data_IF_613847727836
#
_entry.id   IF_613847727836
#
_cell.length_a   1.000
_cell.length_b   1.000
_cell.length_c   1.000
_cell.angle_alpha   90.00
_cell.angle_beta   90.00
_cell.angle_gamma   90.00
#
_symmetry.space_group_name_H-M   'P 1'
#
loop_
_entity.id
_entity.type
_entity.pdbx_description
1 polymer ?
#
# COMPACT_ATOMS: atom_id res chain seq x y z
N UNK A 1 2.54 -41.68 -6.43
CA UNK A 1 3.00 -40.66 -5.17
C UNK A 1 4.68 -40.44 -4.68
N UNK A 2 5.28 -39.24 -4.74
CA UNK A 2 6.31 -38.86 -4.51
C UNK A 2 5.97 -37.71 -4.05
N UNK A 3 5.94 -37.64 -2.67
CA UNK A 3 6.22 -36.18 -1.57
C UNK A 3 6.38 -35.06 -2.08
N UNK A 4 5.46 -34.51 -1.92
CA UNK A 4 5.28 -32.61 -1.74
C UNK A 4 6.23 -32.20 -0.93
N UNK A 5 7.18 -31.68 -1.69
CA UNK A 5 8.00 -30.60 -1.40
C UNK A 5 7.72 -29.48 -0.94
N UNK A 6 7.22 -29.08 0.51
CA UNK A 6 7.17 -27.91 1.06
C UNK A 6 8.20 -26.52 0.85
N UNK A 7 7.47 -25.76 -0.10
CA UNK A 7 8.28 -24.69 -0.68
C UNK A 7 7.98 -24.17 0.88
N UNK A 8 9.25 -23.56 0.79
CA UNK A 8 9.34 -22.67 1.58
C UNK A 8 9.20 -20.87 0.87
N UNK A 9 8.09 -20.48 0.74
CA UNK A 9 7.86 -19.67 0.63
C UNK A 9 8.68 -18.13 0.91
N UNK A 10 10.16 -18.32 0.20
CA UNK A 10 11.23 -17.06 0.24
C UNK A 10 10.58 -16.22 -0.44
N UNK A 11 9.53 -15.46 -0.20
CA UNK A 11 9.30 -14.26 -1.20
C UNK A 11 10.22 -13.23 -0.41
N UNK A 12 11.65 -12.41 -1.15
CA UNK A 12 12.28 -11.42 -0.34
C UNK A 12 11.59 -10.50 0.34
N UNK A 13 11.41 -10.58 1.83
CA UNK A 13 11.42 -9.23 2.14
C UNK A 13 12.24 -8.41 2.25
N UNK A 14 11.80 -7.24 1.65
CA UNK A 14 12.84 -6.10 1.69
C UNK A 14 13.75 -5.97 2.91
N UNK A 15 14.99 -6.08 2.40
CA UNK A 15 16.30 -6.19 3.65
C UNK A 15 16.20 -4.31 3.95
N UNK A 16 15.29 -5.00 5.61
CA UNK A 16 15.68 -3.03 6.24
C UNK A 16 17.32 -2.81 5.90
N UNK A 17 16.87 -1.37 5.89
CA UNK A 17 18.21 -0.07 5.60
C UNK A 17 17.98 0.53 6.51
N UNK A 18 19.02 0.65 7.44
CA UNK A 18 19.65 1.38 8.69
C UNK A 18 20.76 2.12 8.09
N UNK A 19 20.54 4.09 8.85
CA UNK A 19 21.07 4.90 8.59
C UNK A 19 22.33 4.49 9.08
N UNK A 20 22.08 4.64 9.78
CA UNK A 20 23.05 4.05 10.93
C UNK A 20 23.67 2.89 11.98
N UNK A 21 24.51 2.35 12.36
CA UNK A 21 24.56 1.37 13.92
C UNK A 21 23.87 1.96 14.88
N UNK A 22 23.60 3.21 14.90
CA UNK A 22 23.09 3.96 16.19
C UNK A 22 21.69 4.46 16.45
N UNK A 23 21.12 3.85 14.79
CA UNK A 23 19.72 3.82 14.60
C UNK A 23 18.65 2.48 14.45
N UNK A 24 20.12 1.85 14.17
CA UNK A 24 19.79 0.37 14.56
C UNK A 24 19.79 0.01 16.14
N UNK A 25 20.72 0.69 17.02
CA UNK A 25 20.50 0.37 18.19
C UNK A 25 19.96 0.88 18.87
N UNK A 26 19.47 1.78 18.51
CA UNK A 26 18.35 2.54 19.16
C UNK A 26 16.83 2.06 18.60
N UNK A 27 16.23 1.38 17.75
CA UNK A 27 15.41 0.53 17.28
C UNK A 27 15.33 -0.66 17.99
N UNK A 28 16.37 -1.55 18.22
CA UNK A 28 16.41 -2.89 19.49
C UNK A 28 16.45 -2.37 20.59
N UNK A 29 16.48 -1.29 20.79
CA UNK A 29 16.70 -0.30 22.69
C UNK A 29 14.85 -0.30 22.64
N UNK A 30 14.52 0.37 21.38
CA UNK A 30 12.75 0.51 21.89
C UNK A 30 12.34 -0.62 21.76
N UNK A 31 12.37 -1.41 21.08
CA UNK A 31 11.53 -2.77 20.83
C UNK A 31 12.20 -3.67 22.26
N UNK A 32 12.93 -3.56 22.94
CA UNK A 32 12.76 -4.04 23.82
C UNK A 32 11.61 -3.83 25.50
N UNK A 33 10.93 -2.20 25.12
CA UNK A 33 10.07 -1.63 25.78
C UNK A 33 9.02 -2.62 25.80
N UNK A 34 8.12 -2.80 26.48
CA UNK A 34 6.65 -3.83 26.94
C UNK A 34 5.78 -3.13 26.06
N UNK A 35 5.49 -2.11 25.54
CA UNK A 35 5.09 -1.04 24.74
C UNK A 35 4.73 -2.10 23.33
N UNK A 36 6.65 -2.22 22.85
CA UNK A 36 6.86 -2.66 21.75
C UNK A 36 6.96 -3.88 21.51
N UNK A 37 6.94 -4.71 22.37
CA UNK A 37 7.05 -5.99 22.74
C UNK A 37 5.64 -6.97 22.74
N UNK A 38 4.74 -5.61 22.74
CA UNK A 38 3.42 -6.29 23.31
C UNK A 38 2.50 -5.87 22.36
N UNK A 39 3.02 -5.30 21.15
CA UNK A 39 1.78 -3.95 20.18
C UNK A 39 0.82 -3.36 20.27
N UNK A 40 1.12 -2.88 21.85
CA UNK A 40 -0.39 -2.64 22.93
C UNK A 40 -0.87 -1.45 22.21
N UNK A 41 -0.20 -0.79 21.20
CA UNK A 41 -0.79 0.45 20.31
C UNK A 41 -1.50 -0.45 19.33
N UNK A 42 -1.17 -1.47 18.33
CA UNK A 42 -1.76 -2.16 17.37
C UNK A 42 -3.01 -3.00 17.88
N UNK A 43 -2.72 -3.52 19.19
CA UNK A 43 -4.12 -4.29 19.52
C UNK A 43 -4.98 -3.05 20.01
N UNK A 44 -4.68 -1.86 20.67
CA UNK A 44 -5.87 -1.15 20.99
C UNK A 44 -6.29 -0.48 19.70
N UNK A 45 -5.29 -0.40 18.60
CA UNK A 45 -6.23 0.54 17.51
C UNK A 45 -7.24 -0.70 16.97
N UNK A 46 -6.59 -2.21 17.00
CA UNK A 46 -7.84 -3.19 15.95
C UNK A 46 -9.06 -3.47 17.12
N UNK A 47 -8.66 -3.82 18.36
CA UNK A 47 -9.86 -2.85 19.37
C UNK A 47 -10.95 -1.87 18.98
N UNK A 48 -10.27 -0.65 18.75
CA UNK A 48 -10.96 0.36 18.42
C UNK A 48 -11.63 0.20 16.85
N UNK A 49 -11.15 -0.03 16.19
CA UNK A 49 -11.32 0.21 14.51
C UNK A 49 -12.73 -1.28 14.69
N UNK A 50 -12.60 -2.28 15.22
CA UNK A 50 -12.97 -3.37 15.07
C UNK A 50 -14.88 -3.05 16.21
N UNK A 51 -14.22 -2.30 17.07
CA UNK A 51 -15.70 -2.27 17.95
C UNK A 51 -16.23 -0.74 17.74
N UNK A 52 -15.71 0.30 17.01
CA UNK A 52 -15.81 1.57 16.33
C UNK A 52 -16.98 0.85 14.95
N UNK A 53 -16.11 0.19 14.43
CA UNK A 53 -17.12 -0.55 13.33
C UNK A 53 -18.50 -0.84 13.51
N UNK A 54 -18.57 -2.15 13.81
CA UNK A 54 -19.51 -2.76 14.64
C UNK A 54 -20.71 -1.97 15.25
N UNK A 55 -20.03 -0.99 16.21
CA UNK A 55 -20.92 -0.09 16.76
C UNK A 55 -21.25 0.84 16.25
N UNK A 56 -20.49 1.01 15.02
CA UNK A 56 -21.60 1.93 13.91
C UNK A 56 -22.58 1.61 13.39
N UNK A 57 -22.60 -0.04 12.72
CA UNK A 57 -23.48 -0.13 12.19
C UNK A 57 -24.73 -0.65 13.41
N UNK A 58 -24.51 -1.11 14.30
CA UNK A 58 -25.77 -1.42 15.36
C UNK A 58 -26.31 -0.54 15.43
N UNK A 59 -25.99 0.77 16.01
CA UNK A 59 -26.37 2.40 16.09
C UNK A 59 -26.84 3.03 15.53
N UNK A 60 -26.49 2.33 13.44
CA UNK A 60 -26.63 3.25 12.73
C UNK A 60 -28.27 4.14 13.22
N UNK A 61 -28.94 3.53 13.23
CA UNK A 61 -30.36 3.97 13.46
C UNK A 61 -30.46 5.83 14.22
N UNK A 62 -29.55 5.48 15.16
CA UNK A 62 -29.39 5.90 16.51
C UNK A 62 -28.38 7.57 15.72
N UNK A 63 -27.16 7.49 15.06
CA UNK A 63 -25.98 7.78 14.47
C UNK A 63 -27.20 8.97 13.36
N UNK A 64 -27.90 8.25 12.92
CA UNK A 64 -28.27 8.93 11.23
C UNK A 64 -27.57 8.61 10.39
N UNK A 65 -27.92 8.70 9.10
CA UNK A 65 -27.03 8.45 7.63
C UNK A 65 -25.69 9.64 8.08
N UNK A 66 -25.84 10.78 8.11
CA UNK A 66 -24.84 11.67 7.96
C UNK A 66 -23.49 11.47 8.95
N UNK A 67 -24.01 11.38 10.27
CA UNK A 67 -23.00 10.97 10.69
C UNK A 67 -22.47 9.49 11.32
N UNK A 68 -23.42 8.44 11.33
CA UNK A 68 -22.94 7.28 10.70
C UNK A 68 -22.12 6.86 9.68
N UNK A 69 -22.11 7.84 8.75
CA UNK A 69 -21.48 7.83 7.32
C UNK A 69 -20.20 8.21 7.13
N UNK A 70 -20.37 9.26 8.37
CA UNK A 70 -18.75 10.15 8.50
C UNK A 70 -17.54 8.73 9.50
N UNK A 71 -18.49 8.44 10.59
CA UNK A 71 -17.89 7.47 11.04
C UNK A 71 -17.39 6.42 10.78
N UNK A 72 -18.11 5.63 9.62
CA UNK A 72 -17.82 4.26 8.89
C UNK A 72 -16.55 4.65 8.06
N UNK A 73 -17.27 5.92 7.44
CA UNK A 73 -15.74 5.91 6.27
C UNK A 73 -14.44 5.88 7.13
N UNK A 74 -14.34 7.20 8.22
CA UNK A 74 -13.21 7.12 8.94
C UNK A 74 -12.95 5.57 9.39
N UNK A 75 -13.43 4.82 10.15
CA UNK A 75 -13.32 3.36 10.71
C UNK A 75 -12.39 2.74 9.42
N UNK A 76 -13.52 2.54 8.14
CA UNK A 76 -13.03 1.90 6.57
C UNK A 76 -11.58 2.49 6.36
N UNK A 77 -11.51 3.72 6.30
CA UNK A 77 -10.10 4.45 5.37
C UNK A 77 -8.91 4.16 6.71
N UNK A 78 -9.32 3.86 8.41
CA UNK A 78 -8.18 3.29 9.16
C UNK A 78 -8.07 2.03 9.10
N UNK A 79 -8.98 1.29 9.35
CA UNK A 79 -8.90 -0.08 8.65
C UNK A 79 -7.93 -0.56 7.73
N UNK A 80 -8.02 0.38 6.50
CA UNK A 80 -6.41 -0.17 5.61
C UNK A 80 -5.84 0.19 5.82
N UNK A 81 -5.08 1.02 6.51
CA UNK A 81 -4.02 1.43 7.45
C UNK A 81 -3.46 0.54 8.08
N UNK A 82 -4.89 0.32 8.65
CA UNK A 82 -4.46 -1.03 9.75
C UNK A 82 -4.15 -2.39 8.89
N UNK A 83 -4.72 -2.78 7.87
CA UNK A 83 -4.25 -3.82 7.08
C UNK A 83 -2.96 -3.76 6.72
N UNK A 84 -2.68 -2.75 6.04
CA UNK A 84 -1.07 -2.01 5.86
C UNK A 84 -0.45 -2.87 6.74
N UNK A 85 -0.33 -2.14 7.91
CA UNK A 85 0.76 -2.78 9.24
C UNK A 85 0.05 -4.35 9.65
N UNK A 86 -0.66 -4.64 9.35
CA UNK A 86 -1.06 -6.19 9.59
C UNK A 86 -0.25 -7.12 8.15
N UNK A 87 0.01 -6.56 7.21
CA UNK A 87 1.04 -6.88 6.29
C UNK A 87 2.15 -6.64 6.26
N UNK A 88 2.76 -5.94 7.60
CA UNK A 88 4.48 -5.87 7.67
C UNK A 88 4.37 -6.78 9.21
N UNK A 89 3.72 -7.87 9.65
CA UNK A 89 3.82 -8.79 10.57
C UNK A 89 3.43 -7.82 12.25
N UNK A 90 2.80 -6.83 12.29
CA UNK A 90 2.70 -6.67 13.39
C UNK A 90 0.53 -6.95 13.35
N UNK A 91 0.42 -6.91 14.63
CA UNK A 91 1.16 -7.17 15.76
C UNK A 91 1.51 -8.48 16.39
N UNK A 92 1.59 -9.33 15.29
CA UNK A 92 1.91 -10.56 15.67
C UNK A 92 2.79 -11.33 14.77
N UNK A 93 4.14 -11.64 14.94
CA UNK A 93 4.63 -12.52 14.15
C UNK A 93 4.39 -13.69 13.41
N UNK A 94 2.84 -14.25 13.78
CA UNK A 94 2.24 -15.03 12.88
C UNK A 94 1.30 -14.31 12.14
N UNK A 95 1.75 -14.63 10.90
CA UNK A 95 0.91 -13.96 9.51
C UNK A 95 -0.15 -14.37 9.19
N UNK A 96 -0.64 -15.49 9.72
CA UNK A 96 -1.98 -16.22 9.33
C UNK A 96 -2.94 -15.47 10.70
N UNK A 97 -2.37 -15.42 11.96
CA UNK A 97 -2.68 -14.46 12.95
C UNK A 97 -3.46 -12.92 12.02
N UNK A 98 -2.47 -11.94 11.69
CA UNK A 98 -2.58 -10.52 11.17
C UNK A 98 -3.32 -11.00 10.35
N UNK A 99 -3.49 -11.93 9.50
CA UNK A 99 -4.34 -12.39 8.34
C UNK A 99 -5.66 -11.92 8.73
N UNK A 100 -5.48 -12.99 10.06
CA UNK A 100 -7.78 -12.93 10.74
C UNK A 100 -7.96 -11.42 10.82
N UNK A 101 -7.09 -10.70 11.53
CA UNK A 101 -7.77 -9.52 11.57
C UNK A 101 -7.65 -8.11 10.41
N UNK A 102 -7.31 -9.12 9.19
CA UNK A 102 -7.58 -7.87 7.68
C UNK A 102 -8.11 -8.53 6.89
N UNK A 103 -9.40 -10.01 7.12
CA UNK A 103 -9.40 -10.63 5.64
C UNK A 103 -11.19 -9.98 6.14
N UNK A 104 -11.47 -9.42 6.97
CA UNK A 104 -12.92 -9.11 6.75
C UNK A 104 -13.11 -7.86 6.02
N UNK A 105 -14.07 -7.83 5.26
CA UNK A 105 -14.20 -6.87 4.02
C UNK A 105 -14.91 -5.44 4.16
N UNK A 106 -14.37 -4.80 5.45
CA UNK A 106 -15.03 -3.16 5.37
C UNK A 106 -14.78 -2.79 4.52
N UNK A 107 -13.51 -2.16 3.92
CA UNK A 107 -13.32 -1.71 2.43
C UNK A 107 -13.79 -1.99 1.47
N UNK A 108 -14.47 -3.18 1.65
CA UNK A 108 -15.03 -3.73 -0.06
C UNK A 108 -13.82 -3.93 -0.89
N UNK A 109 -12.91 -3.23 -0.97
CA UNK A 109 -12.85 -3.45 -2.81
C UNK A 109 -11.62 -4.32 -2.86
N UNK A 110 -10.59 -4.59 -2.09
CA UNK A 110 -9.61 -5.76 -2.62
C UNK A 110 -9.90 -6.69 -1.16
N UNK A 111 -9.26 -8.21 -1.68
CA UNK A 111 -8.75 -8.96 -0.66
C UNK A 111 -7.92 -8.65 -0.13
N UNK A 112 -7.33 -8.97 1.45
CA UNK A 112 -6.13 -9.12 2.01
C UNK A 112 -5.22 -9.37 1.43
N UNK A 113 -5.28 -10.98 0.91
CA UNK A 113 -4.49 -11.69 0.50
C UNK A 113 -3.52 -10.77 -1.01
N UNK A 114 -4.73 -10.04 -1.45
CA UNK A 114 -4.16 -9.78 -2.91
C UNK A 114 -3.53 -8.15 -2.50
N UNK A 115 -4.12 -7.41 -1.40
CA UNK A 115 -3.41 -6.01 -1.34
C UNK A 115 -2.32 -6.29 -0.40
N UNK A 116 -1.63 -7.74 0.26
CA UNK A 116 -0.82 -8.40 0.57
C UNK A 116 0.23 -8.50 -0.32
N UNK A 117 -0.25 -9.32 -1.24
CA UNK A 117 1.36 -9.75 -2.04
C UNK A 117 1.20 -8.54 -3.08
N UNK A 118 0.30 -7.51 -3.67
CA UNK A 118 0.24 -6.44 -4.16
C UNK A 118 1.42 -5.70 -3.05
N UNK A 119 1.70 -5.44 -2.26
CA UNK A 119 1.93 -4.22 -1.54
C UNK A 119 3.67 -5.07 -0.93
N UNK A 120 3.68 -6.50 -0.77
CA UNK A 120 4.88 -7.10 -0.53
C UNK A 120 6.23 -6.67 -2.09
N UNK A 121 5.23 -7.00 -3.10
CA UNK A 121 6.01 -6.52 -4.26
C UNK A 121 6.37 -5.08 -4.61
N UNK A 122 5.41 -4.38 -4.16
CA UNK A 122 5.91 -2.74 -4.73
C UNK A 122 6.82 -2.47 -3.37
N UNK A 123 7.01 -3.00 -2.54
CA UNK A 123 8.03 -2.83 -1.23
C UNK A 123 9.70 -3.21 -2.20
N UNK A 124 9.53 -3.77 -3.10
CA UNK A 124 10.96 -3.62 -3.95
C UNK A 124 11.19 -2.51 -4.29
N UNK A 125 12.21 -1.71 -3.66
CA UNK A 125 12.88 -0.32 -3.43
C UNK A 125 13.79 -0.22 -5.33
N UNK A 126 14.21 -1.42 -5.43
CA UNK A 126 15.04 -1.57 -7.18
C UNK A 126 13.66 -1.13 -8.06
N UNK A 127 12.18 -1.92 -7.95
CA UNK A 127 11.19 -2.12 -8.44
C UNK A 127 10.06 -0.45 -8.83
N UNK A 128 10.55 0.43 -7.45
CA UNK A 128 9.76 1.26 -7.31
C UNK A 128 9.39 2.41 -8.69
N UNK A 129 8.63 2.59 -8.78
CA UNK A 129 7.91 3.41 -10.34
C UNK A 129 8.43 3.03 -11.40
N UNK A 130 8.44 1.36 -11.31
CA UNK A 130 8.94 0.31 -13.04
C UNK A 130 7.63 0.21 -13.05
N UNK A 131 7.46 0.71 -14.01
CA UNK A 131 5.45 0.32 -15.07
C UNK A 131 4.90 -1.10 -14.88
N UNK A 132 6.38 -1.80 -14.97
CA UNK A 132 5.61 -3.10 -15.57
C UNK A 132 5.74 -3.68 -14.06
N UNK A 133 6.61 -3.63 -12.96
CA UNK A 133 7.38 -4.17 -12.18
C UNK A 133 6.44 -4.48 -10.61
N UNK A 134 6.64 -2.74 -10.41
CA UNK A 134 5.58 -1.76 -9.68
C UNK A 134 3.67 -2.33 -9.40
N UNK A 135 3.60 -2.66 -9.03
CA UNK A 135 1.87 -2.83 -9.09
C UNK A 135 1.26 -1.50 -8.80
N UNK A 136 1.23 -0.84 -8.01
CA UNK A 136 1.27 0.83 -7.33
C UNK A 136 1.96 2.03 -8.24
N UNK A 137 2.75 1.49 -9.41
CA UNK A 137 3.12 2.56 -10.54
C UNK A 137 2.07 3.30 -11.19
N UNK A 138 2.26 4.70 -11.07
CA UNK A 138 1.23 5.47 -11.98
C UNK A 138 2.38 5.78 -13.58
N UNK A 139 3.46 5.51 -13.68
CA UNK A 139 3.50 5.71 -14.73
C UNK A 139 3.72 4.91 -15.73
N UNK A 140 3.96 4.72 -17.12
CA UNK A 140 4.05 3.94 -18.05
C UNK A 140 4.97 3.98 -18.99
N UNK A 141 5.41 2.66 -20.13
CA UNK A 141 6.17 2.82 -20.90
C UNK A 141 5.83 4.00 -22.01
N UNK A 142 6.65 4.17 -22.74
CA UNK A 142 6.55 4.85 -23.74
C UNK A 142 5.41 4.08 -24.82
N UNK A 143 5.62 2.68 -25.09
CA UNK A 143 4.97 1.85 -25.83
C UNK A 143 3.62 1.81 -25.37
N UNK A 144 3.39 1.89 -24.18
CA UNK A 144 2.09 1.58 -23.26
C UNK A 144 1.41 2.70 -23.79
N UNK A 145 1.91 4.22 -23.51
CA UNK A 145 1.53 5.53 -23.68
C UNK A 145 1.21 6.13 -25.47
N UNK A 146 1.84 5.11 -26.40
CA UNK A 146 1.80 5.73 -27.43
C UNK A 146 0.19 4.82 -28.06
N UNK A 147 -0.09 3.55 -27.36
CA UNK A 147 -1.42 3.24 -28.01
C UNK A 147 -2.45 3.32 -26.70
N UNK A 148 -2.20 3.97 -25.75
CA UNK A 148 -3.62 4.84 -25.38
C UNK A 148 -4.23 5.76 -26.19
N UNK A 149 -5.37 5.54 -25.72
CA UNK A 149 -6.36 6.44 -26.38
C UNK A 149 -6.52 7.45 -25.96
N UNK A 150 -6.83 8.67 -26.69
CA UNK A 150 -6.45 9.96 -26.17
C UNK A 150 -7.51 10.50 -25.26
N UNK A 151 -8.89 9.60 -24.94
CA UNK A 151 -9.62 9.37 -23.35
C UNK A 151 -9.04 9.06 -22.21
N UNK A 152 -7.95 7.78 -22.61
CA UNK A 152 -7.74 7.20 -21.55
C UNK A 152 -6.60 8.09 -20.51
N UNK A 153 -5.82 8.68 -22.17
CA UNK A 153 -4.41 9.98 -21.56
C UNK A 153 -5.27 11.01 -20.84
N UNK A 154 -6.56 11.93 -21.47
CA UNK A 154 -7.42 12.45 -20.77
C UNK A 154 -7.89 12.11 -19.00
N UNK A 155 -8.31 10.61 -19.18
CA UNK A 155 -8.52 9.85 -17.73
C UNK A 155 -7.70 10.23 -16.77
N UNK A 156 -6.15 9.86 -17.15
CA UNK A 156 -5.14 9.27 -16.61
C UNK A 156 -4.25 11.05 -15.89
N UNK A 157 -4.75 12.08 -16.85
CA UNK A 157 -4.44 13.57 -16.56
C UNK A 157 -5.23 13.94 -15.47
N UNK A 158 -6.18 13.47 -15.76
CA UNK A 158 -7.50 14.31 -14.52
C UNK A 158 -7.42 13.64 -13.27
N UNK A 159 -6.66 12.20 -13.06
CA UNK A 159 -6.56 11.54 -12.04
C UNK A 159 -5.30 11.69 -11.34
N UNK A 160 -4.28 12.56 -11.80
CA UNK A 160 -3.00 13.13 -12.06
C UNK A 160 -3.25 14.15 -11.31
N UNK A 161 -4.55 14.93 -10.92
CA UNK A 161 -4.70 15.89 -10.40
C UNK A 161 -5.25 16.21 -8.80
N UNK A 162 -4.97 16.29 -7.84
CA UNK A 162 -5.44 16.00 -7.02
C UNK A 162 -6.84 15.55 -6.20
N UNK A 163 -7.91 16.46 -6.98
CA UNK A 163 -9.22 16.15 -7.08
C UNK A 163 -9.62 15.27 -7.81
N UNK A 164 -9.09 15.32 -9.38
CA UNK A 164 -8.84 13.79 -9.61
C UNK A 164 -8.90 12.34 -9.32
N UNK A 165 -7.47 12.85 -8.74
CA UNK A 165 -7.20 11.71 -7.78
C UNK A 165 -8.37 10.71 -6.62
N UNK A 166 -8.77 11.84 -5.95
CA UNK A 166 -10.00 11.41 -4.94
C UNK A 166 -11.13 10.84 -5.46
N UNK A 167 -11.14 11.26 -6.45
CA UNK A 167 -12.68 11.76 -7.24
C UNK A 167 -12.91 10.48 -8.44
N UNK A 168 -11.86 10.30 -9.22
CA UNK A 168 -11.72 9.16 -10.14
C UNK A 168 -10.31 7.87 -9.78
N UNK A 169 -10.17 8.49 -8.90
CA UNK A 169 -8.79 7.36 -8.76
C UNK A 169 -9.35 5.73 -8.29
N UNK A 170 -9.99 5.88 -7.27
CA UNK A 170 -10.90 4.46 -6.52
C UNK A 170 -11.29 3.56 -7.79
N UNK A 171 -12.07 5.07 -8.89
CA UNK A 171 -12.70 3.87 -9.75
C UNK A 171 -11.92 2.92 -10.88
N UNK A 172 -10.48 4.12 -10.86
CA UNK A 172 -9.78 3.26 -11.41
C UNK A 172 -9.00 1.93 -10.99
N UNK A 173 -8.98 1.62 -9.58
CA UNK A 173 -8.46 1.18 -8.82
C UNK A 173 -9.38 -0.29 -9.26
N UNK A 174 -10.46 -0.03 -8.82
CA UNK A 174 -11.48 -0.81 -8.78
C UNK A 174 -11.26 -1.60 -10.06
N UNK A 175 -11.71 -1.07 -11.05
CA UNK A 175 -11.58 -1.31 -12.61
C UNK A 175 -10.38 -2.60 -12.34
N UNK A 176 -9.13 -1.95 -12.28
CA UNK A 176 -7.82 -2.55 -12.45
C UNK A 176 -7.60 -4.10 -11.88
N UNK A 177 -8.63 -3.81 -10.36
CA UNK A 177 -8.69 -5.32 -9.32
C UNK A 177 -9.98 -5.90 -9.97
N UNK A 178 -10.74 -5.76 -10.47
CA UNK A 178 -11.85 -6.43 -11.25
C UNK A 178 -11.60 -7.27 -12.13
N UNK A 179 -10.52 -6.42 -13.28
CA UNK A 179 -9.66 -7.25 -14.18
C UNK A 179 -9.34 -8.33 -14.02
N UNK A 180 -7.62 -7.71 -12.78
CA UNK A 180 -6.95 -8.96 -12.13
C UNK A 180 -8.05 -10.33 -11.95
N UNK A 181 -9.08 -10.02 -10.95
CA UNK A 181 -10.04 -11.41 -10.61
C UNK A 181 -10.64 -11.96 -11.93
N UNK A 182 -10.94 -11.50 -12.79
CA UNK A 182 -11.21 -11.64 -14.08
C UNK A 182 -10.49 -13.08 -15.09
N UNK A 183 -9.11 -12.15 -14.60
CA UNK A 183 -8.19 -12.87 -15.51
C UNK A 183 -7.74 -14.31 -14.57
N UNK A 184 -7.81 -14.35 -12.80
CA UNK A 184 -7.45 -15.51 -12.51
C UNK A 184 -8.44 -16.50 -12.57
N UNK A 185 -9.86 -16.06 -12.50
CA UNK A 185 -10.79 -17.28 -13.00
C UNK A 185 -11.05 -17.33 -14.77
N UNK A 186 -10.61 -16.63 -15.54
CA UNK A 186 -10.30 -17.12 -16.80
C UNK A 186 -8.87 -18.05 -16.87
N UNK A 187 -7.49 -17.52 -16.37
CA UNK A 187 -6.71 -18.92 -16.05
C UNK A 187 -6.67 -19.61 -15.50
N UNK A 188 -7.82 -20.38 -14.73
CA UNK A 188 -7.80 -21.26 -13.86
C UNK A 188 -7.00 -20.98 -12.16
N UNK A 189 -6.59 -19.70 -12.18
CA UNK A 189 -5.50 -19.77 -10.76
C UNK A 189 -6.15 -20.11 -9.44
N UNK A 190 -6.11 -21.09 -8.84
CA UNK A 190 -7.35 -22.18 -7.59
C UNK A 190 -6.89 -21.05 -6.49
N UNK A 191 -5.75 -20.88 -6.08
CA UNK A 191 -5.53 -20.01 -5.00
C UNK A 191 -6.23 -18.73 -5.19
N UNK A 192 -5.86 -17.65 -6.04
CA UNK A 192 -6.61 -16.66 -6.41
C UNK A 192 -8.07 -16.79 -6.33
N UNK A 193 -8.57 -17.62 -6.86
CA UNK A 193 -10.25 -18.23 -7.07
C UNK A 193 -10.69 -18.30 -5.76
N UNK A 194 -10.19 -18.73 -4.43
CA UNK A 194 -10.70 -19.18 -3.42
C UNK A 194 -10.14 -17.79 -2.71
N UNK A 195 -8.95 -17.23 -2.84
CA UNK A 195 -9.79 -15.62 -1.90
C UNK A 195 -10.33 -15.39 -2.22
N UNK A 196 -10.72 -15.12 -3.83
CA UNK A 196 -11.99 -14.20 -3.85
C UNK A 196 -13.26 -14.96 -3.71
N UNK A 197 -13.12 -16.26 -3.37
CA UNK A 197 -14.58 -16.17 -3.05
C UNK A 197 -15.40 -16.78 -1.51
N UNK A 198 -13.95 -17.03 -1.01
CA UNK A 198 -13.92 -15.96 0.64
C UNK A 198 -13.81 -14.50 1.01
N UNK A 199 -13.64 -13.26 0.01
CA UNK A 199 -13.98 -12.58 0.25
C UNK A 199 -15.06 -12.06 -0.19
N UNK A 200 -15.65 -12.79 -1.41
CA UNK A 200 -17.06 -12.25 -1.41
C UNK A 200 -18.43 -13.21 -0.67
N UNK A 201 -17.81 -14.19 0.09
CA UNK A 201 -18.56 -14.33 0.58
C UNK A 201 -18.81 -13.91 2.32
N UNK A 202 -17.81 -13.50 2.46
CA UNK A 202 -17.29 -12.81 3.92
C UNK A 202 -18.41 -11.20 3.82
N UNK A 203 -18.00 -10.44 2.16
CA UNK A 203 -18.50 -9.20 2.31
C UNK A 203 -19.79 -9.39 1.93
N UNK A 204 -20.78 -10.60 1.35
CA UNK A 204 -22.12 -11.22 0.91
C UNK A 204 -22.51 -10.89 3.02
N UNK A 205 -22.12 -12.05 3.73
CA UNK A 205 -22.61 -11.97 4.72
C UNK A 205 -22.44 -10.80 5.41
N UNK A 206 -21.33 -9.74 5.58
CA UNK A 206 -21.70 -8.45 6.51
C UNK A 206 -22.60 -7.93 5.37
N UNK A 207 -22.43 -7.13 4.19
CA UNK A 207 -23.77 -6.63 4.10
C UNK A 207 -25.30 -6.95 4.03
N UNK A 208 -25.35 -7.90 4.16
CA UNK A 208 -26.44 -9.04 4.73
C UNK A 208 -26.73 -8.66 5.62
N UNK A 209 -26.21 -9.08 6.93
CA UNK A 209 -26.20 -8.49 8.57
C UNK A 209 -26.44 -7.38 8.38
N UNK A 210 -26.07 -6.33 7.78
CA UNK A 210 -25.63 -4.40 7.53
C UNK A 210 -27.47 -4.03 7.42
N UNK A 211 -27.78 -5.09 6.23
CA UNK A 211 -28.97 -4.51 5.94
C UNK A 211 -30.15 -4.36 6.63
N UNK A 212 -30.05 -5.82 7.77
CA UNK A 212 -31.01 -6.05 9.33
C UNK A 212 -30.72 -4.43 10.40
N UNK A 213 -29.29 -3.74 10.12
CA UNK A 213 -29.93 -2.30 10.69
C UNK A 213 -30.29 -1.24 9.80
N UNK A 214 -30.65 -1.49 8.46
CA UNK A 214 -31.04 -0.44 7.54
C UNK A 214 -30.28 0.29 7.15
N UNK A 215 -28.97 -0.41 7.05
CA UNK A 215 -27.91 0.05 6.13
C UNK A 215 -27.77 -0.89 4.09
N UNK A 216 -28.17 -0.35 3.22
CA UNK A 216 -28.40 -1.15 2.09
C UNK A 216 -26.87 -1.30 1.60
N UNK A 217 -26.78 -2.27 0.75
CA UNK A 217 -26.07 -2.80 0.01
C UNK A 217 -24.97 -1.41 -0.77
N UNK A 218 -26.23 -0.86 -1.64
CA UNK A 218 -25.71 0.27 -2.20
C UNK A 218 -25.02 1.41 -1.80
N UNK A 219 -26.08 1.68 -0.62
CA UNK A 219 -25.22 3.02 -0.13
C UNK A 219 -24.40 2.16 0.38
N UNK A 220 -23.87 1.35 1.29
CA UNK A 220 -22.62 0.86 1.85
C UNK A 220 -21.52 1.02 0.90
N UNK A 221 -21.73 0.63 -0.82
CA UNK A 221 -20.68 0.79 -1.35
C UNK A 221 -20.53 2.27 -1.99
N UNK A 222 -21.66 2.76 -2.05
CA UNK A 222 -21.27 4.00 -2.85
C UNK A 222 -21.16 5.15 -1.61
N UNK A 223 -21.43 5.49 -0.71
CA UNK A 223 -21.50 6.71 0.35
C UNK A 223 -20.56 6.06 1.27
N UNK A 224 -20.06 5.24 1.65
CA UNK A 224 -19.09 4.19 2.78
C UNK A 224 -17.62 4.28 2.15
N UNK A 225 -17.71 2.99 1.93
CA UNK A 225 -17.02 2.11 1.30
C UNK A 225 -15.72 2.87 0.01
N UNK A 226 -16.41 3.71 -1.04
CA UNK A 226 -16.05 4.33 -1.98
C UNK A 226 -15.44 5.66 -1.50
N UNK A 227 -15.67 6.68 -0.76
CA UNK A 227 -15.14 7.76 0.40
C UNK A 227 -14.36 6.99 0.90
N UNK A 228 -14.17 6.04 2.01
CA UNK A 228 -13.27 5.47 2.76
C UNK A 228 -12.06 5.20 1.67
N UNK A 229 -12.15 4.53 0.34
CA UNK A 229 -11.15 4.54 -0.55
C UNK A 229 -10.45 5.87 -1.22
N UNK A 230 -11.43 6.66 -1.61
CA UNK A 230 -11.04 8.00 -1.86
C UNK A 230 -10.19 8.66 -0.75
N UNK A 231 -10.09 8.17 0.57
CA UNK A 231 -9.45 9.27 1.29
C UNK A 231 -7.92 8.40 1.61
N UNK A 232 -7.78 7.00 1.32
CA UNK A 232 -6.60 6.40 1.04
C UNK A 232 -6.08 7.35 0.46
N UNK A 233 -6.56 7.78 -0.25
CA UNK A 233 -5.64 8.33 -1.96
C UNK A 233 -5.32 9.51 -1.74
N UNK A 234 -5.40 10.44 -0.37
CA UNK A 234 -4.69 11.28 -0.17
C UNK A 234 -3.38 11.26 0.43
N UNK A 235 -3.07 10.01 0.64
CA UNK A 235 -1.88 9.41 1.47
C UNK A 235 -1.03 9.03 -0.10
N UNK A 236 -1.39 8.15 -1.01
CA UNK A 236 -1.06 7.94 -2.17
C UNK A 236 -0.72 8.93 -3.03
N UNK A 237 -1.12 10.42 -2.85
CA UNK A 237 -1.66 10.96 -3.93
C UNK A 237 0.30 11.00 -4.96
N UNK A 238 0.92 11.10 -4.00
CA UNK A 238 2.39 11.77 -4.94
C UNK A 238 3.48 10.88 -3.55
N UNK A 239 3.23 9.61 -3.37
CA UNK A 239 3.61 8.90 -2.42
C UNK A 239 5.74 8.58 -2.93
N UNK A 240 5.22 8.17 -4.37
CA UNK A 240 6.57 7.97 -5.11
C UNK A 240 6.47 9.01 -6.52
N UNK A 241 8.00 9.06 -6.53
CA UNK A 241 8.49 10.15 -7.78
C UNK A 241 9.28 9.37 -8.79
N UNK A 242 9.23 9.61 -9.96
CA UNK A 242 10.57 8.99 -10.65
C UNK A 242 11.57 9.26 -10.15
N UNK A 243 13.08 8.58 -10.21
CA UNK A 243 14.10 9.27 -9.59
C UNK A 243 14.95 8.00 -10.23
N UNK A 244 16.10 7.88 -10.41
CA UNK A 244 17.29 7.51 -10.91
C UNK A 244 17.82 6.18 -9.32
N UNK A 245 18.23 7.14 -8.27
CA UNK A 245 17.92 6.03 -6.92
C UNK A 245 17.02 6.07 -6.46
N UNK A 246 16.49 4.32 -6.27
CA UNK A 246 15.65 4.28 -5.56
C UNK A 246 15.18 4.99 -3.90
N UNK A 247 16.17 5.28 -3.60
CA UNK A 247 16.13 5.93 -2.08
C UNK A 247 16.05 7.35 -2.15
N UNK A 248 15.58 7.90 -3.20
CA UNK A 248 14.99 9.39 -3.65
C UNK A 248 13.77 9.55 -4.16
N UNK A 249 13.13 7.77 -4.37
CA UNK A 249 12.08 7.94 -4.85
C UNK A 249 10.51 8.27 -3.90
N UNK A 250 10.95 7.70 -2.82
CA UNK A 250 9.64 7.39 -1.67
C UNK A 250 9.79 9.09 -0.92
N UNK A 251 8.53 9.73 -0.60
CA UNK A 251 8.23 10.70 -0.20
C UNK A 251 8.81 10.78 1.70
N UNK A 252 8.65 11.81 2.19
CA UNK A 252 8.70 12.52 3.41
C UNK A 252 7.79 13.61 3.88
N UNK A 253 6.55 13.00 4.42
CA UNK A 253 5.63 13.88 4.75
C UNK A 253 5.18 14.28 6.08
N UNK A 254 5.82 15.54 6.04
CA UNK A 254 5.39 16.17 7.75
C UNK A 254 4.15 16.40 8.25
N UNK A 255 3.47 15.68 7.85
CA UNK A 255 2.11 16.11 7.86
C UNK A 255 1.72 16.28 9.54
N UNK A 256 0.29 16.89 9.41
CA UNK A 256 -0.67 17.36 10.65
C UNK A 256 -0.97 16.14 11.17
N UNK A 257 -1.50 16.20 12.80
CA UNK A 257 -1.86 15.18 13.86
C UNK A 257 -3.11 14.08 13.04
N UNK A 258 -3.74 14.62 12.43
CA UNK A 258 -5.31 14.12 12.25
C UNK A 258 -4.34 13.14 10.77
N UNK A 259 -3.94 13.51 10.18
CA UNK A 259 -3.63 12.60 9.23
C UNK A 259 -2.47 11.51 9.60
N UNK A 260 -1.69 11.76 10.53
CA UNK A 260 -0.82 11.09 11.02
C UNK A 260 -1.01 9.99 11.97
N UNK A 261 -2.25 9.88 12.50
CA UNK A 261 -3.27 9.35 13.09
C UNK A 261 -3.84 8.47 12.04
N UNK A 262 -4.77 9.02 11.10
CA UNK A 262 -5.39 8.03 9.99
C UNK A 262 -4.90 7.57 8.93
N UNK A 263 -3.31 7.10 8.44
CA UNK A 263 -2.10 6.93 8.22
C UNK A 263 -1.30 6.33 8.70
N UNK A 264 -1.67 6.21 10.17
CA UNK A 264 -0.34 5.76 10.72
C UNK A 264 0.64 5.90 10.65
N UNK A 265 1.47 7.09 10.91
CA UNK A 265 2.25 7.80 10.34
C UNK A 265 2.77 6.89 9.27
N UNK A 266 2.61 6.52 8.13
CA UNK A 266 2.87 5.98 6.74
C UNK A 266 3.54 7.09 5.99
N UNK A 267 2.86 8.69 6.19
CA UNK A 267 3.37 9.65 5.66
C UNK A 267 4.84 10.08 5.64
N UNK A 268 6.14 9.32 6.62
CA UNK A 268 7.41 8.98 6.15
C UNK A 268 7.37 7.61 5.41
N UNK A 269 7.19 7.84 4.17
CA UNK A 269 6.74 6.73 3.50
C UNK A 269 8.43 6.14 3.16
N UNK A 270 8.97 6.54 3.16
CA UNK A 270 10.68 6.61 3.04
C UNK A 270 11.14 5.97 4.24
N UNK A 271 10.83 6.21 5.49
CA UNK A 271 10.99 5.09 6.51
C UNK A 271 10.64 4.48 6.51
N UNK A 272 9.44 4.08 6.32
CA UNK A 272 8.30 2.48 5.74
C UNK A 272 9.48 1.92 5.13
N UNK A 273 9.58 2.31 3.62
CA UNK A 273 10.40 1.54 2.93
C UNK A 273 12.15 1.02 3.74
N UNK A 274 12.64 1.90 4.21
CA UNK A 274 14.12 1.48 4.37
C UNK A 274 13.94 0.35 5.82
N UNK A 275 12.61 0.43 6.41
CA UNK A 275 12.45 -0.01 8.13
C UNK A 275 10.76 -0.62 7.97
N UNK A 276 10.95 -1.27 7.29
CA UNK A 276 9.19 -2.50 6.72
C UNK A 276 9.07 -2.93 7.77
N UNK A 277 9.46 -3.19 8.75
CA UNK A 277 9.61 -3.97 9.99
C UNK A 277 8.94 -3.46 11.52
N UNK A 278 9.65 -1.73 11.39
CA UNK A 278 8.99 -0.58 12.25
C UNK A 278 7.59 -0.38 12.39
N UNK A 279 7.26 -0.50 13.95
CA UNK A 279 5.49 -0.34 14.14
C UNK A 279 5.58 1.04 13.75
N UNK A 280 4.43 0.91 13.53
CA UNK A 280 3.73 2.64 12.92
C UNK A 280 4.10 3.62 14.08
N UNK A 281 3.64 3.43 15.09
CA UNK A 281 4.11 4.72 16.11
C UNK A 281 5.23 4.58 16.26
N UNK A 282 6.43 3.69 16.35
CA UNK A 282 8.06 4.21 15.90
C UNK A 282 8.33 5.33 14.70
N UNK A 283 7.49 5.13 13.22
CA UNK A 283 8.05 5.96 12.21
C UNK A 283 8.35 7.42 13.00
N UNK A 284 7.47 8.09 13.42
CA UNK A 284 7.74 9.26 13.03
C UNK A 284 8.82 9.71 14.25
N UNK A 285 9.39 8.76 15.20
CA UNK A 285 10.04 8.73 16.06
C UNK A 285 11.44 8.65 15.28
N UNK A 286 11.67 7.51 14.52
CA UNK A 286 13.24 7.50 14.27
C UNK A 286 13.06 8.24 13.10
N UNK A 287 12.02 9.24 12.58
CA UNK A 287 12.17 9.85 11.36
C UNK A 287 12.82 11.24 12.33
N UNK A 288 12.37 11.53 13.06
CA UNK A 288 12.72 12.97 13.75
C UNK A 288 14.31 12.87 14.76
N UNK A 289 14.30 11.50 14.89
CA UNK A 289 15.67 11.12 15.45
C UNK A 289 17.20 11.42 14.79
N UNK A 290 16.52 11.49 12.88
CA UNK A 290 17.51 11.32 11.97
C UNK A 290 17.08 12.19 10.73
N UNK A 291 16.62 13.16 11.18
CA UNK A 291 15.55 14.30 10.18
C UNK A 291 16.46 14.40 8.99
N UNK A 292 17.58 15.24 9.53
CA UNK A 292 18.47 15.65 8.48
C UNK A 292 19.04 14.55 7.69
N UNK A 293 19.35 12.99 8.22
CA UNK A 293 20.01 12.18 7.13
C UNK A 293 18.77 11.08 6.43
N UNK A 294 17.51 11.62 6.64
CA UNK A 294 16.42 10.96 5.67
C UNK A 294 16.14 12.25 4.83
N UNK A 295 16.20 13.24 4.96
CA UNK A 295 16.00 14.14 3.93
C UNK A 295 17.07 14.76 2.94
N UNK A 296 17.96 14.32 3.87
CA UNK A 296 19.13 13.62 2.12
C UNK A 296 19.20 12.84 1.28
N UNK A 297 18.99 11.52 2.53
CA UNK A 297 18.70 10.18 1.64
C UNK A 297 17.53 10.53 0.19
N UNK A 298 16.16 11.30 1.08
CA UNK A 298 15.41 11.69 -0.07
C UNK A 298 15.45 12.55 -1.02
N UNK A 299 16.93 12.71 -0.91
CA UNK A 299 17.13 14.12 -2.41
C UNK A 299 16.00 14.71 -2.66
N UNK A 300 15.82 15.16 -0.52
CA UNK A 300 14.87 16.59 -0.37
C UNK A 300 13.62 16.31 -0.95
N UNK A 301 13.03 14.95 -1.02
CA UNK A 301 11.72 14.95 -1.35
C UNK A 301 10.89 14.47 -0.24
N UNK A 302 10.54 15.88 0.76
CA UNK A 302 9.92 16.33 1.42
C UNK A 302 8.88 17.35 1.08
N UNK A 303 7.80 16.80 2.23
CA UNK A 303 6.34 18.03 1.54
C UNK A 303 6.09 18.33 3.67
N UNK A 304 5.67 19.45 3.47
CA UNK A 304 4.90 20.01 4.91
C UNK A 304 3.58 19.79 4.96
N UNK A 305 2.99 18.12 4.69
CA UNK A 305 1.83 17.86 5.43
C UNK A 305 0.76 18.18 3.53
N UNK A 306 -0.49 17.49 3.61
CA UNK A 306 -0.90 17.49 2.68
C UNK A 306 -1.93 18.90 1.87
N UNK A 307 -2.00 19.66 2.32
CA UNK A 307 -2.01 20.59 1.89
C UNK A 307 -1.40 21.44 1.02
N UNK A 308 -0.17 21.75 0.79
CA UNK A 308 1.00 21.52 -0.17
C UNK A 308 0.84 20.61 -1.26
N UNK A 309 0.01 19.59 -1.29
CA UNK A 309 -0.55 18.59 -2.58
C UNK A 309 -1.85 19.15 -2.98
N UNK A 310 -2.36 19.56 -2.37
CA UNK A 310 -4.47 20.18 -2.83
C UNK A 310 -3.56 21.25 -3.23
N UNK A 311 -3.04 22.53 -2.78
CA UNK A 311 -2.25 23.81 -3.10
C UNK A 311 -1.55 24.18 -4.37
N UNK A 312 -0.90 22.89 -4.68
CA UNK A 312 0.04 23.00 -5.99
C UNK A 312 -1.21 22.18 -7.11
N UNK A 313 -1.55 21.14 -6.48
CA UNK A 313 -2.38 20.40 -7.36
C UNK A 313 -3.89 20.18 -7.43
N UNK A 314 -4.52 20.61 -6.98
CA UNK A 314 -6.08 20.34 -6.69
C UNK A 314 -6.66 19.97 -8.01
N UNK A 315 -6.06 21.18 -9.22
CA UNK A 315 -6.49 21.50 -10.37
C UNK A 315 -5.28 20.85 -11.56
N UNK A 316 -3.92 20.77 -10.68
CA UNK A 316 -2.36 21.08 -11.77
C UNK A 316 -2.45 19.15 -11.65
N UNK A 317 -2.35 18.54 -13.19
CA UNK A 317 -2.13 17.58 -13.07
C UNK A 317 -0.52 17.69 -12.68
N UNK A 318 0.02 16.26 -11.91
CA UNK A 318 1.35 15.21 -11.95
C UNK A 318 1.68 15.13 -13.38
N UNK A 319 3.49 15.62 -13.30
CA UNK A 319 3.93 14.90 -14.74
C UNK A 319 3.83 13.63 -14.32
N UNK A 320 2.99 12.58 -14.41
CA UNK A 320 3.46 11.32 -14.61
C UNK A 320 2.17 10.69 -15.52
N UNK A 321 3.32 10.59 -16.45
CA UNK A 321 2.88 9.82 -17.68
C UNK A 321 3.90 8.84 -18.08
N UNK A 322 5.05 8.97 -18.91
CA UNK A 322 5.73 8.18 -19.82
C UNK A 322 6.80 8.33 -18.38
N UNK A 323 7.67 6.85 -18.11
CA UNK A 323 8.89 6.58 -17.01
C UNK A 323 10.01 7.32 -17.00
N UNK A 324 10.55 8.41 -17.13
CA UNK A 324 11.67 9.35 -17.55
C UNK A 324 12.79 8.46 -17.63
N UNK A 325 12.73 7.35 -16.40
CA UNK A 325 13.99 6.42 -16.41
C UNK A 325 14.15 5.48 -17.07
N UNK A 326 13.08 4.63 -17.69
CA UNK A 326 12.83 3.40 -18.06
C UNK A 326 13.64 3.01 -19.57
N UNK A 327 13.75 3.50 -20.05
CA UNK A 327 14.91 2.90 -21.49
C UNK A 327 16.20 2.70 -20.59
N UNK A 328 17.04 3.46 -19.60
CA UNK A 328 17.94 3.65 -18.63
C UNK A 328 18.25 2.58 -18.14
N UNK A 329 17.39 2.35 -17.41
CA UNK A 329 17.33 1.22 -16.80
C UNK A 329 17.16 -0.59 -17.01
N UNK A 330 16.49 -0.75 -18.42
CA UNK A 330 16.11 -1.57 -18.99
C UNK A 330 17.63 -2.16 -19.29
N UNK A 331 17.70 -0.97 -20.20
CA UNK A 331 19.73 -1.34 -20.61
C UNK A 331 20.54 -1.72 -19.70
N UNK A 332 20.19 -1.47 -18.49
CA UNK A 332 21.41 -1.88 -17.42
C UNK A 332 21.09 -3.33 -17.38
N UNK A 333 19.94 -3.39 -16.63
CA UNK A 333 19.85 -4.86 -16.42
C UNK A 333 20.06 -5.97 -17.71
N UNK A 334 19.46 -5.43 -18.99
CA UNK A 334 20.01 -6.37 -20.25
C UNK A 334 21.68 -6.51 -20.21
N UNK A 335 22.10 -5.25 -19.60
CA UNK A 335 23.67 -5.85 -19.35
C UNK A 335 24.37 -6.33 -18.97
N UNK A 336 23.88 -5.75 -17.48
CA UNK A 336 24.17 -7.07 -16.34
C UNK A 336 24.01 -8.76 -16.59
N UNK A 337 22.65 -8.46 -17.05
CA UNK A 337 22.45 -10.49 -17.15
C UNK A 337 23.25 -10.74 -18.79
N UNK A 338 23.41 -9.73 -19.44
CA UNK A 338 24.47 -10.40 -20.53
C UNK A 338 25.98 -10.36 -19.92
N UNK A 339 26.32 -9.90 -18.84
CA UNK A 339 27.83 -9.71 -18.17
C UNK A 339 27.77 -10.84 -17.42
N UNK A 340 26.56 -11.44 -16.43
CA UNK A 340 26.78 -12.47 -15.85
C UNK A 340 26.66 -14.01 -16.61
N UNK A 341 25.80 -13.53 -17.81
CA UNK A 341 25.45 -15.26 -18.47
C UNK A 341 27.14 -15.37 -18.84
N UNK A 342 28.40 -14.39 -19.41
CA UNK A 342 29.59 -14.35 -19.95
C UNK A 342 30.40 -14.91 -18.70
N UNK A 343 30.41 -14.77 -17.21
CA UNK A 343 31.00 -15.12 -16.20
C UNK A 343 30.70 -16.49 -15.76
N UNK A 344 29.41 -17.08 -16.31
CA UNK A 344 28.98 -18.17 -15.98
C UNK A 344 29.59 -18.95 -17.07
N UNK A 345 30.22 -18.61 -17.83
CA UNK A 345 30.14 -19.78 -18.86
C UNK A 345 32.04 -20.09 -18.95
N UNK A 346 32.61 -18.76 -18.55
CA UNK A 346 34.07 -19.38 -18.75
C UNK A 346 34.18 -20.18 -17.50
N UNK A 347 33.55 -21.02 -16.37
CA UNK A 347 34.11 -21.66 -14.89
C UNK A 347 33.78 -23.18 -15.61
N UNK A 348 33.56 -23.59 -17.12
CA UNK A 348 33.31 -24.68 -17.18
C UNK A 348 34.14 -25.67 -17.89
N UNK A 349 35.36 -24.66 -18.10
CA UNK A 349 36.31 -25.39 -19.27
C UNK A 349 37.91 -25.34 -18.33
N UNK A 350 38.25 -26.09 -17.14
CA UNK A 350 39.31 -26.36 -16.61
C UNK A 350 39.24 -27.40 -16.07
N UNK A 351 39.22 -28.81 -16.34
CA UNK A 351 39.57 -29.87 -15.54
C UNK A 351 39.56 -31.13 -16.27
N UNK A 352 41.11 -31.30 -16.85
CA UNK A 352 41.60 -32.10 -17.45
C UNK A 352 42.50 -33.40 -16.28
#
# INVERSE_FOLDING_TARGET
>A
MPTAGTKRNNHATSTAYYLSDQQRARIKQLSRSWLWRLELPTWVLIGVIYTGWFAGVIYWQQLGPVLGSVLLILLSAWYMSLQHELIHGHPTRWRWVNQLFGTLPFAVWYPYGLYRDSHIQHHRDEDLTHPEKDPECYYYTATQWQYFHILLKGIIRLSNTFVGRLTIGPSLDIINTLRGAGRAFMSGDRPAIFMWLIHLGLLYGLLHWMAGYGISAVFYLLVISYPALSLTKVRSFFEHRAAQESSTRSVLNEAAWPWRLLFLNLNYHLVHHDLPALPWYGLRQIYLENRVQYQQRSGQFVVNGYTQWFDAFAFTALEIEVHPFYDCENKTVAAEERSGVTKSSHHRSAST
#
